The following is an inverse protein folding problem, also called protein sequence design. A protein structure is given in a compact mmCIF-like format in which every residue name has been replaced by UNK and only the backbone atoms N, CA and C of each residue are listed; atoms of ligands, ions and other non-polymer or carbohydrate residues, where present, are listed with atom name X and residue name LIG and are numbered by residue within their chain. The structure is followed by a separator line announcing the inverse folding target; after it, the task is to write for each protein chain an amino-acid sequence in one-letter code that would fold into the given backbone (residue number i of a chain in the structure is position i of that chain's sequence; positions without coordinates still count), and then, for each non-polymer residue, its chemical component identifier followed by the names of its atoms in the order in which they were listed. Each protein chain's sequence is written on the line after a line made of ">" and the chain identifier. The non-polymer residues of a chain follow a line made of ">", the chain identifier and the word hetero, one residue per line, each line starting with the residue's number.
data_IF_458549827892
#
_entry.id   IF_458549827892
#
_cell.length_a   1.000
_cell.length_b   1.000
_cell.length_c   1.000
_cell.angle_alpha   90.00
_cell.angle_beta   90.00
_cell.angle_gamma   90.00
#
_symmetry.space_group_name_H-M   'P 1'
#
loop_
_entity.id
_entity.type
_entity.pdbx_description
1 polymer ?
#
# COMPACT_ATOMS: atom_id res chain seq x y z
N UNK A 1 -24.55 -8.82 -2.67
CA UNK A 1 -24.78 -9.87 -3.46
C UNK A 1 -25.16 -9.86 -4.46
N UNK A 2 -24.30 -10.33 -5.65
CA UNK A 2 -25.08 -9.58 -6.87
C UNK A 2 -26.09 -10.20 -7.09
N UNK A 3 -27.10 -10.12 -8.11
CA UNK A 3 -28.00 -10.48 -9.09
C UNK A 3 -28.26 -10.31 -9.95
N UNK A 4 -28.69 -11.32 -10.52
CA UNK A 4 -28.60 -11.21 -12.37
C UNK A 4 -30.21 -11.81 -12.66
N UNK A 5 -31.06 -11.39 -13.48
CA UNK A 5 -31.87 -12.42 -14.23
C UNK A 5 -31.30 -13.41 -14.66
N UNK A 6 -31.73 -14.50 -14.76
CA UNK A 6 -31.40 -15.69 -16.17
C UNK A 6 -32.15 -15.59 -17.23
N UNK A 7 -31.88 -15.87 -18.51
CA UNK A 7 -32.54 -15.82 -19.82
C UNK A 7 -32.12 -17.15 -20.11
N UNK A 8 -32.98 -17.88 -20.75
CA UNK A 8 -33.20 -18.77 -21.23
C UNK A 8 -32.70 -19.70 -20.36
N UNK A 9 -32.50 -20.10 -18.97
CA UNK A 9 -32.00 -20.61 -18.23
C UNK A 9 -30.44 -20.14 -17.60
N UNK A 10 -29.34 -19.36 -18.38
CA UNK A 10 -28.74 -18.89 -18.10
C UNK A 10 -28.53 -17.22 -17.85
N UNK A 11 -27.73 -17.38 -16.26
CA UNK A 11 -27.41 -15.88 -15.45
C UNK A 11 -25.87 -15.20 -15.99
N UNK A 12 -25.85 -14.64 -16.58
CA UNK A 12 -24.28 -14.52 -16.24
C UNK A 12 -23.97 -12.73 -15.82
N UNK A 13 -22.90 -13.50 -14.87
CA UNK A 13 -22.15 -12.48 -14.03
C UNK A 13 -21.21 -11.51 -15.10
N UNK A 14 -21.41 -10.37 -15.26
CA UNK A 14 -20.27 -9.71 -16.05
C UNK A 14 -19.89 -7.65 -16.00
N UNK A 15 -19.04 -7.47 -14.85
CA UNK A 15 -18.04 -8.31 -15.17
C UNK A 15 -17.79 -8.60 -13.41
N UNK A 16 -17.48 -9.25 -13.04
CA UNK A 16 -16.82 -10.33 -11.97
C UNK A 16 -15.37 -10.03 -11.49
N UNK A 17 -15.16 -9.07 -10.37
CA UNK A 17 -13.63 -9.16 -9.97
C UNK A 17 -13.56 -9.39 -8.60
N UNK A 18 -12.41 -10.00 -8.69
CA UNK A 18 -12.06 -10.63 -7.00
C UNK A 18 -10.21 -9.41 -7.36
N UNK A 19 -10.21 -8.90 -6.00
CA UNK A 19 -8.48 -8.00 -6.03
C UNK A 19 -7.91 -8.36 -5.21
N UNK A 20 -8.44 -8.98 -4.01
CA UNK A 20 -7.75 -9.60 -2.88
C UNK A 20 -7.38 -10.64 -3.07
N UNK A 21 -6.08 -11.22 -3.12
CA UNK A 21 -5.41 -12.54 -2.84
C UNK A 21 -5.51 -13.55 -2.35
N UNK A 22 -5.62 -14.47 -2.19
CA UNK A 22 -6.25 -15.74 -1.41
C UNK A 22 -7.28 -16.84 -2.11
N UNK A 23 -7.48 -17.76 -1.54
CA UNK A 23 -8.38 -18.66 -1.97
C UNK A 23 -9.82 -18.45 -2.34
N UNK A 24 -10.73 -18.62 -2.83
CA UNK A 24 -12.33 -18.47 -3.23
C UNK A 24 -12.70 -19.28 -3.60
N UNK A 25 -14.08 -19.42 -3.32
CA UNK A 25 -15.24 -20.15 -4.34
C UNK A 25 -16.16 -18.87 -4.43
N UNK A 26 -16.57 -19.30 -5.55
CA UNK A 26 -18.33 -18.66 -5.77
C UNK A 26 -19.44 -19.56 -5.61
N UNK A 27 -20.05 -19.06 -4.81
CA UNK A 27 -21.24 -19.93 -4.22
C UNK A 27 -22.28 -19.27 -5.30
N UNK A 28 -23.05 -19.46 -6.14
CA UNK A 28 -24.47 -19.10 -6.72
C UNK A 28 -25.83 -19.78 -6.06
N UNK A 29 -27.13 -18.88 -5.64
CA UNK A 29 -28.14 -19.49 -5.31
C UNK A 29 -28.71 -18.67 -6.30
N UNK A 30 -30.10 -19.77 -6.54
CA UNK A 30 -31.16 -19.29 -7.51
C UNK A 30 -32.40 -19.61 -7.01
N UNK A 31 -33.53 -18.87 -6.47
CA UNK A 31 -35.12 -19.46 -6.00
C UNK A 31 -35.77 -20.63 -7.18
N UNK A 32 -35.84 -21.69 -6.67
CA UNK A 32 -36.87 -22.31 -7.65
C UNK A 32 -38.68 -21.79 -7.18
N UNK A 33 -39.30 -21.69 -7.89
CA UNK A 33 -40.91 -21.22 -8.06
C UNK A 33 -41.31 -22.53 -8.44
N UNK A 34 -42.34 -23.01 -7.75
CA UNK A 34 -43.21 -23.83 -8.20
C UNK A 34 -43.67 -25.21 -7.33
N UNK A 35 -44.35 -26.23 -7.25
CA UNK A 35 -44.85 -27.21 -7.21
C UNK A 35 -43.49 -28.10 -6.21
N UNK A 36 -42.13 -27.66 -6.00
CA UNK A 36 -41.42 -27.98 -4.64
C UNK A 36 -40.23 -26.82 -4.34
N UNK A 37 -40.41 -25.97 -4.26
CA UNK A 37 -39.70 -24.94 -3.91
C UNK A 37 -38.56 -24.99 -2.90
N UNK A 38 -37.64 -24.40 -3.88
CA UNK A 38 -35.68 -25.56 -2.57
C UNK A 38 -35.29 -24.50 -3.66
N UNK A 39 -34.55 -23.76 -2.89
CA UNK A 39 -33.25 -22.86 -3.06
C UNK A 39 -31.89 -23.50 -3.88
N UNK A 40 -31.94 -23.43 -5.40
CA UNK A 40 -30.95 -24.55 -6.20
C UNK A 40 -29.52 -23.53 -5.65
N UNK A 41 -28.32 -24.21 -5.21
CA UNK A 41 -27.23 -24.06 -4.76
C UNK A 41 -26.26 -24.50 -5.83
N UNK A 42 -25.02 -24.20 -6.44
CA UNK A 42 -23.75 -24.60 -6.67
C UNK A 42 -22.47 -23.90 -6.38
N UNK A 43 -21.58 -24.32 -6.54
CA UNK A 43 -20.21 -23.61 -6.27
C UNK A 43 -19.29 -23.76 -7.34
N UNK A 44 -18.26 -23.00 -7.37
CA UNK A 44 -17.14 -23.28 -8.66
C UNK A 44 -16.29 -24.19 -7.50
N UNK A 45 -15.40 -24.73 -8.61
CA UNK A 45 -14.02 -25.36 -8.04
C UNK A 45 -12.94 -23.89 -7.46
N UNK A 46 -11.87 -24.04 -6.65
CA UNK A 46 -11.19 -23.20 -5.89
C UNK A 46 -10.66 -22.46 -7.03
N UNK A 47 -10.83 -21.34 -6.39
CA UNK A 47 -9.88 -20.15 -7.09
C UNK A 47 -8.91 -19.45 -6.73
N UNK A 48 -7.59 -19.30 -7.09
CA UNK A 48 -6.50 -18.59 -5.97
C UNK A 48 -6.52 -17.15 -7.13
N UNK A 49 -6.30 -16.11 -6.27
CA UNK A 49 -6.01 -15.26 -6.34
C UNK A 49 -4.75 -14.71 -6.09
N UNK A 50 -3.75 -14.01 -7.13
CA UNK A 50 -2.32 -13.86 -6.63
C UNK A 50 -2.16 -12.58 -6.55
N UNK A 51 -1.01 -11.65 -5.46
CA UNK A 51 -0.58 -10.74 -5.93
C UNK A 51 -0.24 -10.32 -7.60
N UNK A 52 -0.63 -8.96 -7.88
CA UNK A 52 -0.01 -8.67 -8.56
C UNK A 52 1.33 -8.08 -9.02
N UNK A 53 1.89 -7.27 -10.22
CA UNK A 53 3.40 -6.83 -10.15
C UNK A 53 3.42 -5.60 -8.87
N UNK A 54 4.67 -5.37 -8.50
CA UNK A 54 4.59 -4.26 -8.07
C UNK A 54 4.27 -3.13 -8.63
N UNK A 55 3.74 -1.74 -7.63
CA UNK A 55 3.27 -0.79 -8.95
C UNK A 55 3.14 0.18 -7.90
N UNK A 56 3.07 0.28 -6.76
CA UNK A 56 3.51 1.54 -5.62
C UNK A 56 4.08 1.21 -4.19
N UNK A 57 4.11 1.88 -3.94
CA UNK A 57 4.43 1.66 -2.32
C UNK A 57 3.41 2.05 -1.14
N UNK A 58 3.71 1.69 0.16
CA UNK A 58 2.73 2.19 1.06
C UNK A 58 4.10 1.78 2.98
N UNK A 59 3.46 2.86 3.31
CA UNK A 59 3.78 3.38 4.44
C UNK A 59 3.37 2.17 5.29
N UNK A 60 3.93 0.59 6.06
CA UNK A 60 3.65 -0.37 6.35
C UNK A 60 3.73 0.60 8.31
N UNK A 61 5.05 0.61 8.64
CA UNK A 61 5.31 1.42 10.09
C UNK A 61 5.59 3.02 9.46
N UNK A 62 4.46 3.87 9.92
CA UNK A 62 5.01 5.50 10.10
C UNK A 62 6.19 5.58 11.10
N UNK A 63 7.04 6.84 10.57
CA UNK A 63 8.11 6.91 11.43
C UNK A 63 7.56 8.11 12.82
N UNK A 64 8.27 7.48 13.86
CA UNK A 64 7.64 8.60 15.00
C UNK A 64 8.87 9.02 16.02
N UNK A 65 8.77 10.24 16.77
CA UNK A 65 9.46 10.70 17.81
C UNK A 65 11.07 11.49 17.00
N UNK A 66 10.25 11.54 15.71
CA UNK A 66 11.79 12.08 15.54
C UNK A 66 11.90 13.93 15.80
N UNK A 67 13.32 13.74 16.47
CA UNK A 67 13.99 15.01 16.94
C UNK A 67 15.24 15.51 16.29
N UNK A 68 15.50 16.99 16.15
CA UNK A 68 16.83 17.69 15.36
C UNK A 68 17.86 17.18 15.65
N UNK A 69 18.52 16.70 15.13
CA UNK A 69 19.90 15.36 15.43
C UNK A 69 19.95 14.23 15.84
N UNK A 70 18.70 13.44 16.24
CA UNK A 70 18.82 12.16 16.44
C UNK A 70 17.23 11.55 15.62
N UNK A 71 17.95 10.05 16.00
CA UNK A 71 17.11 9.25 14.82
C UNK A 71 15.59 8.94 15.99
N UNK A 72 14.66 8.79 14.89
CA UNK A 72 13.40 8.80 14.91
C UNK A 72 13.21 7.62 16.23
N UNK A 73 12.03 7.51 17.10
CA UNK A 73 12.23 6.24 17.93
C UNK A 73 11.17 5.39 17.08
N UNK A 74 10.54 5.51 16.15
CA UNK A 74 10.15 4.52 15.13
C UNK A 74 10.50 5.28 14.13
N UNK A 75 11.06 3.87 13.61
CA UNK A 75 11.54 3.63 12.29
C UNK A 75 10.54 3.56 10.97
N UNK A 76 10.77 3.83 9.89
CA UNK A 76 9.77 3.49 8.62
C UNK A 76 10.21 2.13 7.88
N UNK A 77 8.95 1.88 8.02
CA UNK A 77 8.97 0.42 7.23
C UNK A 77 8.26 0.58 6.02
N UNK A 78 8.71 0.44 4.53
CA UNK A 78 7.80 0.79 3.83
C UNK A 78 7.40 -0.57 2.87
N UNK A 79 6.49 -0.97 2.24
CA UNK A 79 5.91 -2.06 1.35
C UNK A 79 5.66 -1.95 -0.12
N UNK A 80 5.89 -2.68 -0.63
CA UNK A 80 5.39 -2.84 -2.18
C UNK A 80 3.88 -3.26 -2.27
N UNK A 81 2.85 -2.64 -3.01
CA UNK A 81 1.71 -2.71 -3.17
C UNK A 81 1.45 -3.06 -5.03
N UNK A 82 0.53 -3.67 -5.08
CA UNK A 82 0.02 -3.68 -6.58
C UNK A 82 -0.67 -3.06 -7.45
N UNK A 83 -0.99 -3.10 -8.31
CA UNK A 83 -2.27 -2.16 -8.80
C UNK A 83 -3.67 -1.74 -8.16
N UNK A 84 -3.78 -3.07 -6.84
CA UNK A 84 -5.15 -3.03 -5.81
C UNK A 84 -5.01 -2.87 -5.01
N UNK A 85 -3.71 -2.45 -5.03
CA UNK A 85 -3.41 -1.86 -3.26
C UNK A 85 -2.87 -3.06 -2.05
N UNK A 86 -2.71 -4.62 -3.12
CA UNK A 86 -2.22 -5.78 -2.41
C UNK A 86 -0.79 -5.54 -2.05
N UNK A 87 -0.24 -6.14 -0.76
CA UNK A 87 1.32 -6.60 -0.59
C UNK A 87 1.77 -7.42 -1.48
N UNK A 88 2.83 -7.35 -1.90
CA UNK A 88 3.83 -7.62 -2.85
C UNK A 88 5.03 -8.04 -2.04
N UNK A 89 5.07 -9.46 -2.04
CA UNK A 89 6.25 -10.43 -1.62
C UNK A 89 7.56 -10.18 -2.76
N UNK A 90 8.59 -9.38 -2.60
CA UNK A 90 9.64 -9.44 -3.57
C UNK A 90 10.78 -8.32 -3.28
N UNK A 91 12.13 -9.01 -3.44
CA UNK A 91 13.15 -8.25 -3.33
C UNK A 91 14.13 -7.63 -3.90
N UNK A 92 14.94 -6.59 -3.24
CA UNK A 92 15.70 -6.19 -4.63
C UNK A 92 15.35 -5.05 -4.75
N UNK A 93 13.91 -4.31 -4.68
CA UNK A 93 13.34 -2.98 -5.13
C UNK A 93 14.42 -1.90 -3.99
N UNK A 94 14.96 -1.13 -4.56
CA UNK A 94 15.93 -0.10 -3.74
C UNK A 94 15.22 1.46 -2.97
N UNK A 95 14.12 1.62 -2.07
CA UNK A 95 13.47 2.42 -1.32
C UNK A 95 14.05 3.66 -0.98
N UNK A 96 14.09 4.54 -1.31
CA UNK A 96 14.42 6.08 -0.72
C UNK A 96 13.63 6.78 0.29
N UNK A 97 13.65 7.00 1.14
CA UNK A 97 12.65 7.90 1.92
C UNK A 97 13.54 9.76 1.78
N UNK A 98 12.34 10.38 1.73
CA UNK A 98 12.89 11.96 1.55
C UNK A 98 11.82 12.89 2.53
N UNK A 99 12.46 13.95 2.60
CA UNK A 99 11.15 15.11 3.36
C UNK A 99 11.09 16.20 2.11
N UNK A 100 9.88 16.04 2.13
CA UNK A 100 9.40 17.64 1.47
C UNK A 100 8.55 18.30 2.47
N UNK A 101 8.69 19.55 2.80
CA UNK A 101 8.43 20.79 3.48
C UNK A 101 6.93 20.87 3.00
N UNK A 102 5.89 21.05 4.33
CA UNK A 102 4.43 21.08 3.93
C UNK A 102 4.58 22.72 4.93
N UNK A 103 4.76 23.73 4.58
CA UNK A 103 4.51 24.90 5.41
C UNK A 103 5.18 25.75 4.74
N UNK A 104 5.18 27.55 5.07
CA UNK A 104 5.27 28.75 5.28
C UNK A 104 7.00 28.78 5.43
N UNK A 105 7.80 28.80 5.57
CA UNK A 105 9.10 29.14 6.67
C UNK A 105 9.12 30.28 7.63
N UNK A 106 9.13 29.97 8.96
CA UNK A 106 9.29 31.12 9.73
C UNK A 106 9.93 31.88 9.50
N UNK A 107 9.14 33.17 9.42
CA UNK A 107 10.39 34.57 9.00
C UNK A 107 11.22 34.98 10.21
N UNK A 108 12.06 34.38 10.04
CA UNK A 108 13.39 34.55 10.85
C UNK A 108 14.74 33.80 10.78
N UNK A 109 14.34 32.30 10.37
CA UNK A 109 15.64 31.43 9.80
C UNK A 109 15.98 31.46 8.51
N UNK A 110 15.60 32.21 7.52
CA UNK A 110 15.91 31.89 6.35
C UNK A 110 17.66 31.74 5.95
N UNK A 111 18.26 31.91 6.82
CA UNK A 111 20.08 31.27 6.59
C UNK A 111 20.63 30.43 7.13
N UNK A 112 20.06 29.43 8.06
CA UNK A 112 20.43 28.35 8.53
C UNK A 112 19.57 27.26 8.39
N UNK A 113 18.72 26.83 7.35
CA UNK A 113 18.18 25.58 7.35
C UNK A 113 17.92 25.85 5.80
N UNK A 114 19.15 25.06 5.20
CA UNK A 114 19.18 24.38 3.91
C UNK A 114 17.45 23.72 3.89
N UNK A 115 16.89 23.55 2.35
CA UNK A 115 15.34 23.40 2.01
C UNK A 115 14.95 21.74 2.66
N UNK A 116 13.81 21.01 2.51
CA UNK A 116 13.61 19.99 3.36
C UNK A 116 14.82 18.70 2.93
N UNK A 117 15.18 18.90 1.98
CA UNK A 117 16.81 18.19 1.82
C UNK A 117 17.65 18.11 2.57
N UNK A 118 18.13 19.18 3.21
CA UNK A 118 18.90 19.11 4.34
C UNK A 118 18.77 18.88 5.54
N UNK A 119 17.12 18.44 5.66
CA UNK A 119 15.92 17.70 7.07
C UNK A 119 16.26 16.58 7.09
N UNK A 120 17.14 16.01 6.23
CA UNK A 120 16.65 15.08 6.59
C UNK A 120 18.36 13.70 6.59
N UNK A 121 18.86 12.81 8.08
CA UNK A 121 20.21 12.27 7.85
C UNK A 121 20.09 11.15 8.48
N UNK A 122 20.95 10.59 8.55
CA UNK A 122 21.06 8.88 8.90
C UNK A 122 20.91 8.14 7.49
N UNK A 123 20.39 6.81 7.56
CA UNK A 123 20.05 5.93 6.30
C UNK A 123 18.96 6.43 6.28
N UNK A 124 18.52 6.98 4.63
CA UNK A 124 17.33 7.03 3.95
C UNK A 124 17.02 6.08 3.04
N UNK A 125 18.13 5.22 2.68
CA UNK A 125 17.41 3.82 1.50
C UNK A 125 17.50 2.73 2.11
N UNK A 126 16.77 1.51 1.68
CA UNK A 126 16.73 0.31 2.33
C UNK A 126 16.08 -0.36 0.56
N UNK A 127 16.70 -1.79 0.65
CA UNK A 127 16.71 -2.40 -0.19
C UNK A 127 15.30 -3.44 0.58
N UNK A 128 14.29 -3.98 -0.38
CA UNK A 128 13.16 -4.42 0.22
C UNK A 128 13.83 -6.03 0.18
N UNK A 129 13.65 -6.90 1.61
CA UNK A 129 13.54 -8.50 1.39
C UNK A 129 12.71 -9.27 1.48
N UNK A 130 12.85 -10.63 0.75
CA UNK A 130 11.74 -11.45 0.73
C UNK A 130 10.55 -11.58 0.73
N UNK A 131 10.11 -10.81 2.04
CA UNK A 131 9.02 -10.11 2.38
C UNK A 131 8.29 -8.99 1.74
N UNK A 132 9.09 -8.76 1.05
CA UNK A 132 8.49 -6.92 -0.16
C UNK A 132 8.94 -6.00 0.89
N UNK A 133 9.61 -6.08 2.17
CA UNK A 133 10.01 -4.98 2.93
C UNK A 133 11.19 -3.83 2.97
N UNK A 134 10.74 -3.12 3.14
CA UNK A 134 12.22 -2.23 3.22
C UNK A 134 12.02 -1.47 4.45
N UNK A 135 13.10 -1.78 5.15
CA UNK A 135 13.67 -1.17 6.77
C UNK A 135 14.61 -0.18 6.72
N UNK A 136 14.09 1.10 6.96
CA UNK A 136 15.13 2.20 7.57
C UNK A 136 15.21 1.98 8.76
N UNK A 137 16.58 1.85 9.27
CA UNK A 137 17.28 1.73 10.43
C UNK A 137 17.46 2.89 11.10
N UNK A 138 17.92 3.76 10.75
CA UNK A 138 18.32 5.12 11.75
C UNK A 138 17.92 6.39 10.93
N UNK A 139 16.87 6.61 10.41
CA UNK A 139 16.63 7.77 9.86
C UNK A 139 15.90 8.71 10.92
N UNK A 140 16.61 10.03 10.72
CA UNK A 140 16.84 10.98 11.70
C UNK A 140 16.30 12.49 10.78
N UNK A 141 16.05 13.49 11.92
CA UNK A 141 15.53 15.17 10.97
C UNK A 141 16.70 15.79 11.75
N UNK A 142 17.16 15.94 11.43
CA UNK A 142 18.52 17.29 11.37
C UNK A 142 17.79 18.64 11.85
N UNK A 143 16.59 19.19 11.14
CA UNK A 143 15.29 20.20 11.61
C UNK A 143 14.61 20.26 12.42
N UNK A 144 14.42 20.80 13.73
CA UNK A 144 13.18 20.42 14.43
C UNK A 144 12.21 21.76 13.64
N UNK A 145 10.96 21.86 13.83
CA UNK A 145 9.82 23.11 14.30
C UNK A 145 9.59 23.51 12.74
N UNK A 146 9.49 22.65 11.55
CA UNK A 146 9.01 22.36 10.37
C UNK A 146 7.72 21.43 10.10
N UNK A 147 6.96 21.79 9.31
CA UNK A 147 5.74 20.69 9.30
C UNK A 147 6.48 19.80 8.00
N UNK A 148 6.84 19.08 8.10
CA UNK A 148 7.90 17.71 6.74
C UNK A 148 6.54 16.71 6.56
N UNK A 149 6.22 16.34 5.52
CA UNK A 149 6.09 15.03 4.49
C UNK A 149 6.95 14.21 4.16
N UNK A 150 6.80 12.96 5.18
CA UNK A 150 8.01 11.86 4.38
C UNK A 150 7.50 11.25 3.23
N UNK A 151 8.42 11.16 2.21
CA UNK A 151 8.17 10.46 0.91
C UNK A 151 8.85 9.31 0.80
N UNK A 152 8.22 8.27 0.60
CA UNK A 152 9.11 7.26 0.44
C UNK A 152 8.46 6.82 -1.28
N UNK A 153 10.15 6.73 -1.96
CA UNK A 153 9.72 6.17 -3.64
C UNK A 153 11.12 5.45 -4.62
N UNK A 154 10.62 4.98 -5.24
CA UNK A 154 11.32 3.80 -5.96
C UNK A 154 11.36 3.92 -7.31
N UNK A 155 12.01 3.43 -8.04
CA UNK A 155 12.24 3.79 -9.63
C UNK A 155 10.69 3.21 -9.94
N UNK A 156 10.21 3.69 -10.81
CA UNK A 156 8.78 3.27 -11.55
C UNK A 156 8.04 2.98 -10.76
N UNK A 157 7.78 3.04 -9.27
CA UNK A 157 6.74 3.33 -8.53
C UNK A 157 6.01 4.02 -8.11
N UNK A 158 4.73 4.30 -7.87
CA UNK A 158 3.68 5.09 -7.36
C UNK A 158 4.50 5.23 -5.45
N UNK A 159 4.83 6.65 -5.64
CA UNK A 159 5.52 6.64 -4.21
C UNK A 159 4.31 7.19 -2.73
N UNK A 160 4.86 6.63 -2.10
CA UNK A 160 4.23 6.75 -0.71
C UNK A 160 4.23 8.22 -0.14
N UNK A 161 3.28 8.75 1.31
CA UNK A 161 3.55 10.09 1.98
C UNK A 161 2.95 9.56 3.09
#
# INVERSE_FOLDING_TARGET
>A
PLQVAAYKGVATFSPLAISTPGTYTIKCTAPRTGFAAAELTTSTNTLTIITGPARGLLFFVQPTGCFGGKACTSQPVVSLIDAAGNHVESAGTVVTVSLQASGPHYPGESGRHGGASAAIGGTVSATTNSSGYANIPSMQLTYAGYAYRIIASASSLTSAE
#
